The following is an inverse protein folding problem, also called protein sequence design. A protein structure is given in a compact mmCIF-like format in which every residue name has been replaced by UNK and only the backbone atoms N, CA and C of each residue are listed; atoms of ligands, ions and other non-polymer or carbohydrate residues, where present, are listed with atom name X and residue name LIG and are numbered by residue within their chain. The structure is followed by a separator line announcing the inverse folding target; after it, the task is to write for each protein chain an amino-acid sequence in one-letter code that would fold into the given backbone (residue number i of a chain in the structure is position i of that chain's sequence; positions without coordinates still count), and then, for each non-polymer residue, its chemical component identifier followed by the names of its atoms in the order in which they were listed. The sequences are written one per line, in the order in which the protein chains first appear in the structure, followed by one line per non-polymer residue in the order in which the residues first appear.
data_IF_472022088729
#
_entry.id   IF_472022088729
#
_cell.length_a   1.000
_cell.length_b   1.000
_cell.length_c   1.000
_cell.angle_alpha   90.00
_cell.angle_beta   90.00
_cell.angle_gamma   90.00
#
_symmetry.space_group_name_H-M   'P 1'
#
loop_
_entity.id
_entity.type
_entity.pdbx_description
1 polymer ?
#
# COMPACT_ATOMS: atom_id res chain seq x y z
N UNK A 1 -94.76 -10.44 -6.13
CA UNK A 1 -93.75 -11.01 -5.58
C UNK A 1 -93.23 -10.36 -5.28
N UNK A 2 -92.63 -10.77 -4.03
CA UNK A 2 -91.13 -10.41 -3.09
C UNK A 2 -90.26 -9.50 -3.25
N UNK A 3 -89.83 -9.18 -1.94
CA UNK A 3 -89.66 -7.99 -1.27
C UNK A 3 -88.39 -7.48 -1.41
N UNK A 4 -88.33 -6.12 -0.26
CA UNK A 4 -86.91 -6.12 0.73
C UNK A 4 -85.83 -6.12 0.80
N UNK A 5 -84.94 -4.71 0.41
CA UNK A 5 -83.86 -4.86 0.61
C UNK A 5 -83.44 -5.18 2.28
N UNK A 6 -82.44 -5.62 2.72
CA UNK A 6 -81.66 -6.10 4.01
C UNK A 6 -80.00 -6.14 3.77
N UNK A 7 -79.79 -4.97 4.52
CA UNK A 7 -77.96 -5.57 4.80
C UNK A 7 -77.36 -6.81 4.77
N UNK A 8 -76.00 -6.54 4.80
CA UNK A 8 -75.18 -7.07 4.84
C UNK A 8 -73.44 -7.07 4.87
N UNK A 9 -72.78 -6.13 5.76
CA UNK A 9 -71.57 -6.22 6.21
C UNK A 9 -71.00 -7.78 6.68
N UNK A 10 -69.44 -7.56 6.27
CA UNK A 10 -68.96 -8.73 7.24
C UNK A 10 -68.04 -9.96 5.25
N UNK A 11 -67.05 -10.22 5.88
CA UNK A 11 -65.80 -10.15 6.45
C UNK A 11 -64.01 -9.94 5.78
N UNK A 12 -63.37 -9.10 6.38
CA UNK A 12 -61.96 -9.17 5.87
C UNK A 12 -61.51 -9.90 6.74
N UNK A 13 -61.23 -11.22 6.45
CA UNK A 13 -60.60 -11.82 6.92
C UNK A 13 -59.97 -13.60 6.31
N UNK A 14 -59.81 -12.92 5.16
CA UNK A 14 -59.19 -14.11 4.16
C UNK A 14 -57.61 -13.74 3.88
N UNK A 15 -57.22 -12.43 4.01
CA UNK A 15 -55.81 -12.31 3.16
C UNK A 15 -54.63 -12.72 4.42
N UNK A 16 -54.74 -13.09 5.52
CA UNK A 16 -53.87 -13.05 6.65
C UNK A 16 -53.55 -14.55 6.64
N UNK A 17 -54.32 -15.69 5.78
CA UNK A 17 -53.69 -16.85 5.97
C UNK A 17 -52.92 -17.12 5.00
N UNK A 18 -52.35 -16.35 3.28
CA UNK A 18 -51.75 -16.96 2.61
C UNK A 18 -50.78 -16.18 2.95
N UNK A 19 -50.18 -15.53 3.93
CA UNK A 19 -48.74 -14.13 4.37
C UNK A 19 -48.50 -15.54 5.46
N UNK A 20 -49.14 -15.97 6.11
CA UNK A 20 -48.20 -17.23 7.23
C UNK A 20 -47.89 -18.07 6.52
N UNK A 21 -48.45 -18.45 6.07
CA UNK A 21 -47.84 -19.68 5.26
C UNK A 21 -46.44 -19.64 4.42
N UNK A 22 -46.87 -18.59 3.51
CA UNK A 22 -45.04 -18.15 3.18
C UNK A 22 -44.34 -18.01 4.04
N UNK A 23 -44.33 -17.43 5.41
CA UNK A 23 -43.57 -16.84 6.47
C UNK A 23 -43.32 -18.11 7.30
N UNK A 24 -44.45 -19.30 7.45
CA UNK A 24 -43.86 -20.56 7.74
C UNK A 24 -42.54 -21.59 7.02
N UNK A 25 -43.05 -21.58 5.98
CA UNK A 25 -42.41 -21.99 4.70
C UNK A 25 -40.57 -21.47 4.73
N UNK A 26 -40.78 -20.24 5.00
CA UNK A 26 -39.43 -19.42 4.65
C UNK A 26 -38.61 -19.43 6.33
N UNK A 27 -39.02 -19.96 7.47
CA UNK A 27 -38.48 -20.21 8.73
C UNK A 27 -37.86 -21.53 8.59
N UNK A 28 -38.87 -22.56 7.93
CA UNK A 28 -38.27 -24.32 7.96
C UNK A 28 -37.13 -24.71 6.54
N UNK A 29 -36.79 -23.37 6.21
CA UNK A 29 -35.56 -23.77 4.98
C UNK A 29 -34.03 -22.79 5.68
N UNK A 30 -34.45 -22.73 7.34
CA UNK A 30 -32.97 -22.59 8.15
C UNK A 30 -32.12 -23.53 8.41
N UNK A 31 -32.99 -24.71 8.36
CA UNK A 31 -32.18 -26.12 9.02
C UNK A 31 -31.28 -26.64 7.84
N UNK A 32 -30.90 -25.84 6.71
CA UNK A 32 -29.57 -25.97 6.33
C UNK A 32 -27.77 -25.16 7.07
N UNK A 33 -27.10 -26.63 7.31
CA UNK A 33 -25.55 -26.75 8.43
C UNK A 33 -25.33 -25.41 8.37
N UNK A 34 -25.77 -24.47 8.28
CA UNK A 34 -24.82 -23.04 8.58
C UNK A 34 -24.11 -23.15 9.61
N UNK A 35 -23.23 -24.57 9.67
CA UNK A 35 -21.95 -25.06 11.07
C UNK A 35 -20.73 -24.03 10.07
N UNK A 36 -20.76 -22.77 9.54
CA UNK A 36 -19.64 -21.93 9.52
C UNK A 36 -18.98 -21.77 11.39
N UNK A 37 -18.47 -22.63 11.63
CA UNK A 37 -17.88 -22.64 12.62
C UNK A 37 -16.81 -22.80 11.57
N UNK A 38 -16.35 -21.19 12.11
CA UNK A 38 -15.14 -20.51 11.84
C UNK A 38 -13.63 -21.88 11.96
N UNK A 39 -12.45 -22.31 11.42
CA UNK A 39 -12.09 -22.27 12.60
C UNK A 39 -12.08 -21.87 14.14
N UNK A 40 -12.40 -22.86 14.94
CA UNK A 40 -12.29 -22.69 16.20
C UNK A 40 -10.74 -22.27 16.72
N UNK A 41 -10.32 -23.09 16.05
CA UNK A 41 -8.52 -22.66 15.92
C UNK A 41 -8.06 -21.88 15.18
N UNK A 42 -8.70 -20.86 15.14
CA UNK A 42 -7.75 -19.53 14.53
C UNK A 42 -6.63 -19.02 15.62
N UNK A 43 -7.33 -18.51 16.74
CA UNK A 43 -5.74 -18.67 17.62
C UNK A 43 -5.14 -19.90 17.68
N UNK A 44 -5.10 -21.17 17.36
CA UNK A 44 -4.23 -21.84 17.97
C UNK A 44 -3.28 -21.76 16.50
N UNK A 45 -3.76 -21.35 15.55
CA UNK A 45 -3.29 -20.89 13.45
C UNK A 45 -2.14 -20.15 14.09
N UNK A 46 -2.93 -18.65 14.96
CA UNK A 46 -2.32 -17.62 15.09
C UNK A 46 -0.43 -18.32 16.21
N UNK A 47 -1.39 -19.31 17.30
CA UNK A 47 0.10 -19.78 18.18
C UNK A 47 0.90 -20.64 17.46
N UNK A 48 0.74 -21.30 16.58
CA UNK A 48 1.43 -21.89 15.50
C UNK A 48 2.37 -20.92 14.70
N UNK A 49 1.51 -19.91 14.04
CA UNK A 49 2.55 -18.97 13.37
C UNK A 49 3.28 -17.70 14.36
N UNK A 50 3.12 -17.28 15.26
CA UNK A 50 3.36 -16.57 16.55
C UNK A 50 4.88 -18.13 16.57
N UNK A 51 4.33 -18.75 16.84
CA UNK A 51 5.83 -19.76 17.46
C UNK A 51 6.89 -20.27 16.28
N UNK A 52 6.84 -19.86 15.34
CA UNK A 52 7.96 -19.40 14.11
C UNK A 52 8.19 -18.22 13.32
N UNK A 53 7.59 -16.97 14.33
CA UNK A 53 7.94 -15.56 14.67
C UNK A 53 7.57 -15.36 13.25
N UNK A 54 6.39 -15.71 12.51
CA UNK A 54 5.57 -15.39 11.68
C UNK A 54 6.31 -15.70 10.56
N UNK A 55 7.33 -16.44 10.29
CA UNK A 55 8.01 -16.56 8.90
C UNK A 55 7.20 -16.20 7.73
N UNK A 56 7.61 -15.65 6.60
CA UNK A 56 6.51 -15.06 5.71
C UNK A 56 6.80 -16.18 4.61
N UNK A 57 8.00 -17.17 4.94
CA UNK A 57 7.53 -18.31 3.52
C UNK A 57 6.24 -19.41 4.59
N UNK A 58 6.44 -19.42 5.79
CA UNK A 58 5.82 -20.07 6.67
C UNK A 58 4.38 -19.99 5.94
N UNK A 59 4.08 -18.86 6.14
CA UNK A 59 2.85 -17.97 5.86
C UNK A 59 2.59 -18.15 4.28
N UNK A 60 3.23 -18.12 3.40
CA UNK A 60 3.36 -17.97 1.99
C UNK A 60 2.73 -19.82 1.77
N UNK A 61 3.49 -20.52 2.36
CA UNK A 61 3.36 -22.07 1.90
C UNK A 61 2.28 -22.67 2.33
N UNK A 62 1.61 -21.82 3.57
CA UNK A 62 0.52 -22.42 4.39
C UNK A 62 -1.13 -21.93 3.42
N UNK A 63 -0.63 -20.65 3.21
CA UNK A 63 -1.59 -20.34 2.52
C UNK A 63 -1.97 -20.62 1.17
N UNK A 64 -1.04 -21.56 0.52
CA UNK A 64 -1.29 -22.62 -0.83
C UNK A 64 -1.60 -23.54 -0.69
N UNK A 65 -2.16 -24.13 0.84
CA UNK A 65 -2.31 -25.40 1.32
C UNK A 65 -3.92 -25.78 0.92
N UNK A 66 -4.13 -24.52 1.77
CA UNK A 66 -6.14 -24.62 1.54
C UNK A 66 -6.68 -23.58 1.82
N UNK A 67 -7.85 -23.19 1.08
CA UNK A 67 -8.78 -21.96 0.65
C UNK A 67 -8.81 -21.26 2.19
N UNK A 68 -9.10 -21.91 2.91
CA UNK A 68 -9.39 -21.81 4.49
C UNK A 68 -8.26 -21.12 5.25
N UNK A 69 -6.76 -21.73 4.98
CA UNK A 69 -5.81 -21.16 5.61
C UNK A 69 -5.48 -19.92 4.94
N UNK A 70 -5.06 -20.08 3.48
CA UNK A 70 -5.23 -18.93 2.48
C UNK A 70 -6.35 -17.32 3.17
N UNK A 71 -7.67 -17.67 3.89
CA UNK A 71 -8.75 -16.58 4.13
C UNK A 71 -7.94 -15.88 5.51
N UNK A 72 -7.71 -16.88 6.50
CA UNK A 72 -7.26 -16.92 7.56
C UNK A 72 -5.93 -15.78 7.76
N UNK A 73 -4.95 -16.05 6.39
CA UNK A 73 -3.28 -15.35 6.18
C UNK A 73 -4.11 -14.12 5.90
N UNK A 74 -4.88 -13.63 4.90
CA UNK A 74 -5.81 -12.48 4.30
C UNK A 74 -6.17 -11.81 5.37
N UNK A 75 -6.88 -12.61 6.50
CA UNK A 75 -7.57 -11.74 7.37
C UNK A 75 -6.52 -11.10 8.64
N UNK A 76 -6.25 -12.34 9.28
CA UNK A 76 -5.27 -11.77 10.66
C UNK A 76 -3.52 -12.25 10.13
N UNK A 77 -2.99 -12.85 10.15
CA UNK A 77 -1.04 -13.50 9.76
C UNK A 77 -0.82 -12.19 8.70
N UNK A 78 -0.86 -12.12 7.66
CA UNK A 78 -0.37 -11.23 7.25
C UNK A 78 -0.21 -10.03 8.16
N UNK A 79 -1.17 -9.26 9.01
CA UNK A 79 -0.95 -8.03 9.88
C UNK A 79 -0.42 -8.56 11.00
N UNK A 80 -0.63 -9.50 12.08
CA UNK A 80 0.30 -10.22 12.79
C UNK A 80 1.81 -9.96 12.89
N UNK A 81 2.30 -10.63 11.09
CA UNK A 81 3.52 -10.74 10.73
C UNK A 81 3.73 -9.06 10.91
N UNK A 82 2.94 -8.47 9.91
CA UNK A 82 3.75 -7.01 10.11
C UNK A 82 3.94 -6.03 11.61
N UNK A 83 3.08 -6.12 12.39
CA UNK A 83 3.06 -5.50 13.80
C UNK A 83 4.51 -6.14 14.61
N UNK A 84 4.50 -7.96 14.20
CA UNK A 84 5.89 -8.08 14.30
C UNK A 84 6.89 -7.58 13.90
N UNK A 85 7.23 -7.05 12.88
CA UNK A 85 7.89 -6.72 11.72
C UNK A 85 8.17 -4.81 12.81
N UNK A 86 7.10 -4.47 12.59
CA UNK A 86 7.58 -2.64 12.57
C UNK A 86 6.13 -2.24 13.10
N UNK A 87 6.02 -2.33 14.81
CA UNK A 87 4.87 -1.94 15.46
C UNK A 87 4.32 -0.96 15.22
N UNK A 88 5.51 -0.35 15.75
CA UNK A 88 5.23 1.69 15.28
C UNK A 88 4.85 1.95 13.90
N UNK A 89 5.10 1.31 13.41
CA UNK A 89 5.13 1.92 11.63
C UNK A 89 3.23 0.97 11.66
N UNK A 90 2.69 0.10 11.65
CA UNK A 90 1.96 -0.88 11.43
C UNK A 90 0.72 -0.07 12.23
N UNK A 91 0.89 -0.06 13.68
CA UNK A 91 0.00 0.84 14.45
C UNK A 91 -0.46 2.24 13.88
N UNK A 92 0.36 3.30 13.38
CA UNK A 92 0.58 4.53 12.76
C UNK A 92 -0.39 4.51 11.35
N UNK A 93 0.02 3.69 10.51
CA UNK A 93 -0.79 3.09 9.10
C UNK A 93 -2.41 2.42 9.68
N UNK A 94 -2.22 1.95 10.59
CA UNK A 94 -3.79 1.36 10.57
C UNK A 94 -4.83 2.61 10.77
N UNK A 95 -4.32 3.31 11.60
CA UNK A 95 -4.82 4.70 12.50
C UNK A 95 -5.05 5.83 11.31
N UNK A 96 -4.76 5.06 9.75
CA UNK A 96 -4.88 6.64 8.77
C UNK A 96 -6.24 6.31 8.32
N UNK A 97 -7.12 7.52 8.90
CA UNK A 97 -8.72 7.87 8.57
C UNK A 97 -8.42 7.60 7.24
N UNK A 98 -9.31 6.67 6.82
CA UNK A 98 -9.64 6.48 5.49
C UNK A 98 -9.25 4.53 4.77
N UNK A 99 -10.14 4.34 5.31
CA UNK A 99 -10.15 2.53 4.97
C UNK A 99 -8.54 1.87 5.01
N UNK A 100 -8.32 1.41 6.29
CA UNK A 100 -7.09 0.57 6.50
C UNK A 100 -6.03 0.55 5.61
N UNK A 101 -4.52 -0.29 6.35
CA UNK A 101 -3.39 0.28 5.49
C UNK A 101 -3.72 0.53 4.24
N UNK A 102 -2.96 1.32 3.50
CA UNK A 102 -3.53 2.23 2.29
C UNK A 102 -3.81 1.04 1.20
N UNK A 103 -4.61 1.12 0.89
CA UNK A 103 -4.89 0.31 -0.39
C UNK A 103 -4.84 -0.72 -0.59
N UNK A 104 -3.95 -1.33 -0.57
CA UNK A 104 -3.30 -2.62 -0.51
C UNK A 104 -3.44 -3.79 0.73
N UNK A 105 -3.68 -3.15 1.72
CA UNK A 105 -3.94 -4.25 2.93
C UNK A 105 -2.73 -4.60 3.28
N UNK A 106 -2.69 -5.58 4.55
CA UNK A 106 -1.71 -5.75 5.10
C UNK A 106 -1.01 -6.83 4.47
N UNK A 107 -1.21 -7.56 3.27
CA UNK A 107 -0.59 -8.37 2.53
C UNK A 107 0.41 -7.31 1.40
N UNK A 108 0.35 -6.59 0.94
CA UNK A 108 1.04 -5.62 0.13
C UNK A 108 1.79 -4.80 1.24
N UNK A 109 1.41 -4.12 2.14
CA UNK A 109 2.37 -4.07 3.35
C UNK A 109 3.52 -5.16 3.84
N UNK A 110 2.90 -6.52 4.29
CA UNK A 110 3.74 -7.19 4.28
C UNK A 110 4.68 -7.64 3.32
N UNK A 111 4.23 -7.68 1.99
CA UNK A 111 5.34 -7.80 0.58
C UNK A 111 6.34 -6.46 0.51
N UNK A 112 5.75 -5.08 1.25
CA UNK A 112 6.24 -3.89 0.91
C UNK A 112 8.39 -4.15 2.10
N UNK A 113 7.40 -4.48 3.51
CA UNK A 113 8.52 -4.70 4.65
C UNK A 113 9.71 -5.90 4.08
N UNK A 114 8.99 -6.92 3.50
CA UNK A 114 10.12 -8.07 3.16
C UNK A 114 10.96 -8.12 2.16
N UNK A 115 9.90 -7.55 0.62
CA UNK A 115 10.48 -7.80 -0.60
C UNK A 115 11.43 -6.53 -1.29
N UNK A 116 12.65 -6.77 -1.51
CA UNK A 116 13.48 -6.08 -2.60
C UNK A 116 12.64 -6.31 -4.34
N UNK A 117 12.09 -5.44 -4.44
CA UNK A 117 11.48 -5.35 -6.00
C UNK A 117 12.70 -5.72 -7.24
N UNK A 118 13.79 -5.22 -6.78
CA UNK A 118 15.18 -4.92 -7.48
C UNK A 118 14.62 -4.16 -8.29
N UNK A 119 15.62 -4.54 -9.93
CA UNK A 119 15.02 -3.33 -11.13
C UNK A 119 15.29 -4.07 -12.18
N UNK A 120 14.51 -3.59 -13.35
CA UNK A 120 13.77 -3.81 -14.32
C UNK A 120 15.28 -4.13 -15.11
N UNK A 121 14.91 -4.85 -16.46
CA UNK A 121 15.90 -5.18 -17.50
C UNK A 121 16.56 -4.25 -18.06
N UNK A 122 16.13 -2.86 -18.39
CA UNK A 122 16.74 -1.49 -18.68
C UNK A 122 17.05 -1.15 -17.54
N UNK A 123 17.53 -1.51 -16.72
CA UNK A 123 17.70 -0.89 -15.39
C UNK A 123 18.64 -1.30 -14.14
N UNK A 124 19.71 -2.08 -14.80
CA UNK A 124 20.81 -3.26 -14.31
C UNK A 124 20.41 -4.47 -13.61
N UNK A 125 18.80 -5.05 -14.68
CA UNK A 125 18.35 -6.18 -14.25
C UNK A 125 18.30 -6.76 -13.51
N UNK A 126 18.72 -6.38 -12.45
CA UNK A 126 18.50 -6.75 -10.88
C UNK A 126 17.22 -7.78 -10.35
N UNK A 127 17.31 -8.95 -10.03
CA UNK A 127 16.42 -9.66 -9.64
C UNK A 127 16.09 -9.54 -8.03
N UNK A 128 14.44 -9.52 -8.12
CA UNK A 128 13.66 -9.27 -6.38
C UNK A 128 14.05 -10.43 -5.47
N UNK A 129 14.33 -9.89 -4.09
CA UNK A 129 14.52 -10.93 -3.15
C UNK A 129 14.17 -10.33 -2.00
N UNK A 130 13.78 -11.55 -0.80
CA UNK A 130 13.18 -10.93 0.51
C UNK A 130 14.94 -10.46 1.23
N UNK A 131 14.44 -9.32 1.81
CA UNK A 131 15.23 -8.35 2.36
C UNK A 131 14.85 -8.95 4.11
N UNK A 132 15.98 -9.59 4.23
CA UNK A 132 15.76 -10.14 5.42
C UNK A 132 15.87 -9.29 6.97
N UNK A 133 15.84 -7.59 6.43
CA UNK A 133 16.08 -6.97 7.56
C UNK A 133 15.74 -5.61 7.07
N UNK A 134 14.82 -5.01 7.09
CA UNK A 134 14.78 -3.33 6.36
C UNK A 134 13.88 -2.74 7.31
N UNK A 135 14.71 -0.88 7.72
CA UNK A 135 14.44 -0.83 8.24
C UNK A 135 13.78 0.84 7.92
N UNK A 136 12.73 0.92 8.38
CA UNK A 136 11.49 1.86 7.94
C UNK A 136 11.74 3.29 8.47
N UNK A 137 11.67 4.77 8.07
CA UNK A 137 11.80 5.42 8.96
C UNK A 137 11.35 6.57 8.50
N UNK A 138 10.97 8.07 8.81
CA UNK A 138 9.83 8.89 9.14
C UNK A 138 10.69 10.14 8.44
N UNK A 139 11.88 10.04 9.17
CA UNK A 139 13.44 11.04 8.94
C UNK A 139 13.88 10.65 7.38
N UNK A 140 13.98 9.87 6.86
CA UNK A 140 14.67 9.57 5.03
C UNK A 140 12.75 9.92 4.37
N UNK A 141 12.20 9.39 4.91
CA UNK A 141 10.70 9.83 4.67
C UNK A 141 10.39 11.23 4.33
N UNK A 142 10.90 11.96 5.46
CA UNK A 142 10.79 13.65 4.74
C UNK A 142 11.56 14.01 3.81
N UNK A 143 12.91 13.87 3.65
CA UNK A 143 13.77 13.78 2.52
C UNK A 143 13.57 13.53 0.96
N UNK A 144 11.67 12.74 1.01
CA UNK A 144 12.06 12.31 0.20
C UNK A 144 10.20 13.20 -0.08
N UNK A 145 9.94 13.99 0.82
CA UNK A 145 8.79 15.12 0.39
C UNK A 145 9.19 16.33 -0.35
N UNK A 146 8.45 16.50 -1.66
CA UNK A 146 8.75 17.81 -2.12
C UNK A 146 8.15 19.12 -1.02
N UNK A 147 8.42 20.02 -1.44
CA UNK A 147 8.87 21.53 -0.31
C UNK A 147 7.08 21.71 0.27
N UNK A 148 6.04 21.62 -0.98
CA UNK A 148 4.72 21.67 -0.91
C UNK A 148 3.96 20.61 -0.26
N UNK A 149 4.73 19.42 0.25
CA UNK A 149 4.05 18.42 0.45
C UNK A 149 4.90 17.82 1.80
N UNK A 150 5.93 18.66 2.58
CA UNK A 150 6.32 18.46 3.91
C UNK A 150 5.68 18.06 4.72
N UNK A 151 4.20 18.47 4.74
CA UNK A 151 3.10 17.95 5.80
C UNK A 151 2.74 16.78 5.99
N UNK A 152 3.07 15.95 4.78
CA UNK A 152 2.55 14.69 4.29
C UNK A 152 3.81 13.39 5.34
N UNK A 153 2.97 12.36 5.66
CA UNK A 153 3.78 11.16 6.27
C UNK A 153 3.71 9.54 5.58
N UNK A 154 5.47 10.09 5.21
CA UNK A 154 6.05 8.99 4.16
C UNK A 154 6.79 8.25 5.24
N UNK A 155 7.13 6.96 5.25
CA UNK A 155 8.39 5.90 5.34
C UNK A 155 9.12 5.50 4.36
N UNK A 156 10.19 5.90 4.37
CA UNK A 156 11.24 5.37 3.13
C UNK A 156 12.14 4.32 3.86
N UNK A 157 12.53 3.28 3.68
CA UNK A 157 13.47 1.92 3.45
C UNK A 157 15.07 2.98 3.50
N UNK A 158 15.62 2.27 4.65
CA UNK A 158 17.20 2.06 3.76
C UNK A 158 17.01 1.49 2.45
N UNK A 159 17.71 1.51 1.52
CA UNK A 159 18.41 1.34 0.26
C UNK A 159 18.90 -0.11 0.55
N UNK A 160 18.59 -1.36 -0.51
CA UNK A 160 19.20 -2.88 -0.72
C UNK A 160 20.25 -2.48 -1.92
N UNK A 161 21.89 -2.60 -1.17
CA UNK A 161 22.57 -2.21 -2.42
C UNK A 161 22.87 -3.68 -3.30
N UNK A 162 23.05 -3.10 -4.61
CA UNK A 162 23.32 -4.46 -5.34
C UNK A 162 24.23 -4.30 -6.17
N UNK A 163 25.30 -5.16 -6.86
CA UNK A 163 26.02 -4.92 -7.79
C UNK A 163 25.33 -4.86 -9.14
N UNK A 164 25.83 -3.97 -10.12
CA UNK A 164 25.37 -3.63 -11.22
C UNK A 164 26.05 -4.32 -12.28
N UNK A 165 25.59 -5.78 -12.43
CA UNK A 165 26.58 -6.60 -13.95
C UNK A 165 26.30 -5.82 -14.92
N UNK A 166 27.49 -5.13 -15.35
CA UNK A 166 27.72 -4.67 -16.83
C UNK A 166 28.63 -4.21 -17.30
N UNK A 167 29.52 -4.26 -18.28
CA UNK A 167 30.50 -3.55 -18.76
C UNK A 167 31.34 -2.62 -18.69
N UNK A 168 30.25 -1.68 -17.97
CA UNK A 168 30.64 -0.40 -17.79
C UNK A 168 30.23 0.58 -16.23
N UNK A 169 29.81 -0.07 -15.30
CA UNK A 169 29.53 0.52 -14.21
C UNK A 169 29.62 -0.21 -12.73
N UNK A 170 31.37 0.13 -12.62
CA UNK A 170 31.94 0.44 -11.50
C UNK A 170 30.22 1.13 -10.58
N UNK A 171 29.45 0.83 -10.43
CA UNK A 171 28.62 1.47 -9.56
C UNK A 171 27.33 0.02 -8.73
N UNK A 172 26.78 0.76 -7.47
CA UNK A 172 26.56 0.05 -6.69
C UNK A 172 24.89 0.45 -7.00
N UNK A 173 23.99 0.03 -6.81
CA UNK A 173 22.56 0.39 -7.07
C UNK A 173 21.59 0.07 -5.99
N UNK A 174 21.24 1.11 -5.33
CA UNK A 174 20.23 1.28 -3.77
C UNK A 174 18.57 0.93 -4.91
N UNK A 175 18.00 -0.22 -4.29
CA UNK A 175 16.59 -0.10 -4.09
C UNK A 175 16.15 0.18 -3.12
N UNK A 176 15.28 0.92 -3.00
CA UNK A 176 14.37 1.73 -2.18
C UNK A 176 13.11 1.25 -2.27
N UNK A 177 12.32 1.92 -1.21
CA UNK A 177 10.69 1.17 -1.14
C UNK A 177 9.54 2.37 -0.27
N UNK A 178 9.03 2.50 0.31
CA UNK A 178 8.37 3.50 1.07
C UNK A 178 6.82 3.15 1.06
N UNK A 179 6.34 3.72 2.25
CA UNK A 179 4.30 4.21 2.05
C UNK A 179 3.80 5.28 2.85
N UNK A 180 3.28 5.91 2.58
CA UNK A 180 3.02 6.79 2.45
C UNK A 180 1.59 6.87 3.40
N UNK A 181 1.11 7.60 4.78
CA UNK A 181 0.16 7.61 5.66
C UNK A 181 -1.22 8.06 5.16
N UNK A 182 -1.94 7.52 4.75
CA UNK A 182 -2.76 8.51 4.17
C UNK A 182 -2.61 9.16 3.28
N UNK A 183 -2.24 8.59 2.02
CA UNK A 183 -1.43 9.15 0.73
C UNK A 183 -3.24 9.67 -0.09
N UNK A 184 -4.20 8.54 0.55
CA UNK A 184 -5.52 9.55 -0.67
C UNK A 184 -5.86 11.13 -0.42
N UNK A 185 -5.24 11.36 0.82
CA UNK A 185 -5.51 12.74 1.41
C UNK A 185 -4.41 13.50 1.38
N UNK A 186 -3.39 12.62 1.11
CA UNK A 186 -2.11 13.81 1.28
C UNK A 186 -1.97 14.97 0.14
N UNK A 187 -1.24 16.19 0.56
CA UNK A 187 -0.86 16.93 -0.46
C UNK A 187 0.10 16.41 -1.64
N UNK A 188 0.64 15.07 -1.74
CA UNK A 188 1.41 14.67 -2.57
C UNK A 188 0.70 14.27 -3.90
N UNK A 189 -0.85 13.96 -3.16
CA UNK A 189 -1.47 13.34 -4.37
C UNK A 189 -2.51 14.21 -4.96
N UNK A 190 -3.23 15.09 -3.99
CA UNK A 190 -3.09 16.85 -4.32
C UNK A 190 -2.19 17.28 -5.57
N UNK A 191 -1.07 17.61 -5.31
CA UNK A 191 -0.17 17.87 -6.34
C UNK A 191 0.23 17.27 -7.59
N UNK A 192 0.44 15.57 -7.39
CA UNK A 192 0.08 14.54 -8.70
C UNK A 192 -1.43 15.16 -9.33
N UNK A 193 -2.49 15.38 -8.89
CA UNK A 193 -3.36 15.30 -9.49
C UNK A 193 -4.08 17.02 -10.13
N UNK A 194 -3.47 17.98 -9.28
CA UNK A 194 -3.25 19.26 -9.86
C UNK A 194 -2.40 19.92 -10.95
N UNK A 195 -0.98 18.75 -11.07
CA UNK A 195 -0.69 18.90 -12.17
C UNK A 195 -0.72 18.22 -12.67
N UNK A 196 -2.30 17.26 -12.92
CA UNK A 196 -2.35 16.17 -14.32
C UNK A 196 -0.89 15.31 -14.61
N UNK A 197 -0.45 15.26 -13.10
CA UNK A 197 0.44 13.95 -13.97
C UNK A 197 -0.07 12.60 -14.21
N UNK A 198 0.09 12.11 -15.11
CA UNK A 198 -0.42 10.72 -15.95
C UNK A 198 0.05 9.61 -15.03
N UNK A 199 -0.40 8.17 -15.14
CA UNK A 199 -0.08 7.40 -14.40
C UNK A 199 0.34 6.27 -15.76
N UNK A 200 1.57 5.94 -15.40
CA UNK A 200 2.53 5.57 -16.16
C UNK A 200 1.83 4.21 -16.92
N UNK A 201 1.67 4.38 -18.07
CA UNK A 201 0.91 3.55 -19.27
C UNK A 201 2.07 1.88 -19.33
N UNK A 202 1.17 1.08 -19.93
CA UNK A 202 1.79 -0.27 -19.87
C UNK A 202 1.92 -1.16 -18.84
N UNK A 203 3.10 -1.57 -18.73
CA UNK A 203 3.44 -3.35 -17.66
C UNK A 203 4.04 -2.27 -16.49
N UNK A 204 4.20 -0.79 -16.56
CA UNK A 204 4.40 -0.79 -15.27
C UNK A 204 3.82 -0.32 -13.82
N UNK A 205 3.80 -1.14 -12.90
CA UNK A 205 2.85 -1.56 -11.96
C UNK A 205 3.79 -1.49 -10.55
N UNK A 206 2.90 -1.19 -9.18
CA UNK A 206 3.37 -1.44 -7.66
C UNK A 206 3.63 -3.06 -7.57
N UNK A 207 4.81 -3.11 -7.82
CA UNK A 207 5.49 -4.71 -6.59
C UNK A 207 5.13 -4.69 -5.96
N UNK A 208 4.23 -4.50 -5.14
CA UNK A 208 3.76 -4.35 -3.72
C UNK A 208 2.56 -4.78 -3.85
N UNK A 209 1.50 -3.72 -4.78
CA UNK A 209 -0.01 -4.07 -4.69
C UNK A 209 -0.36 -4.20 -6.40
N UNK A 210 0.49 -4.45 -7.21
CA UNK A 210 -0.19 -3.90 -8.67
C UNK A 210 -0.72 -3.12 -9.10
N UNK A 211 -1.39 -1.84 -8.25
CA UNK A 211 -2.04 -0.74 -8.97
C UNK A 211 -0.85 -0.10 -9.53
N UNK A 212 -1.62 0.98 -10.35
CA UNK A 212 -0.85 1.47 -11.34
C UNK A 212 -0.09 2.82 -10.33
N UNK A 213 1.26 3.65 -10.99
CA UNK A 213 1.88 4.26 -10.29
C UNK A 213 2.27 5.16 -11.33
N UNK A 214 2.45 6.68 -10.37
CA UNK A 214 2.61 7.64 -10.98
C UNK A 214 4.58 7.96 -10.96
N UNK A 215 5.15 8.52 -12.18
CA UNK A 215 6.36 8.92 -11.75
C UNK A 215 6.53 10.12 -11.40
N UNK A 216 7.20 10.33 -10.33
CA UNK A 216 7.63 11.23 -9.06
C UNK A 216 8.37 12.21 -9.76
N UNK A 217 9.24 12.15 -10.75
CA UNK A 217 10.07 12.47 -11.42
C UNK A 217 9.62 13.67 -12.67
N UNK A 218 8.81 12.68 -13.52
CA UNK A 218 7.68 13.07 -14.64
C UNK A 218 6.90 14.24 -14.36
N UNK A 219 6.32 14.38 -12.78
CA UNK A 219 5.12 14.95 -12.06
C UNK A 219 6.39 16.42 -11.03
N UNK A 220 7.48 16.32 -11.66
CA UNK A 220 8.54 17.13 -11.00
C UNK A 220 8.46 17.14 -9.50
N UNK A 221 8.23 16.40 -8.44
CA UNK A 221 8.00 16.28 -7.24
C UNK A 221 9.35 15.84 -6.39
N UNK A 222 10.51 15.34 -6.76
CA UNK A 222 11.92 14.75 -6.94
C UNK A 222 12.35 15.83 -6.03
N UNK A 223 12.49 16.04 -4.44
CA UNK A 223 13.23 17.06 -4.14
C UNK A 223 15.04 16.26 -3.90
N UNK A 224 15.59 17.56 -4.35
CA UNK A 224 17.15 17.40 -4.28
C UNK A 224 17.80 16.61 -2.87
N UNK A 225 16.70 16.67 -2.08
CA UNK A 225 17.69 16.34 -0.86
C UNK A 225 17.03 14.33 -0.39
N UNK A 226 16.63 13.78 -1.80
CA UNK A 226 16.27 12.56 -1.92
C UNK A 226 17.78 11.88 -2.45
N UNK A 227 17.99 12.21 -3.36
CA UNK A 227 19.38 11.87 -3.96
C UNK A 227 20.52 12.03 -2.86
N UNK A 228 20.56 13.08 -1.92
CA UNK A 228 21.71 13.27 -0.63
C UNK A 228 21.62 12.36 -0.02
N UNK A 229 20.23 12.21 1.00
CA UNK A 229 19.78 10.85 1.50
C UNK A 229 20.18 9.87 0.99
N UNK A 230 20.05 9.12 0.09
CA UNK A 230 20.57 8.25 -0.65
C UNK A 230 21.89 7.91 -1.21
N UNK A 231 22.81 8.76 -1.12
CA UNK A 231 24.54 9.33 -1.30
C UNK A 231 24.81 8.83 -2.64
N UNK A 232 23.47 9.60 -3.56
CA UNK A 232 23.79 9.46 -5.10
C UNK A 232 24.40 10.51 -5.27
N UNK A 233 25.46 9.98 -5.85
CA UNK A 233 26.59 11.35 -6.62
C UNK A 233 26.01 12.12 -7.96
N UNK A 234 26.19 13.39 -8.00
CA UNK A 234 25.72 14.27 -8.96
C UNK A 234 24.28 14.21 -9.42
N UNK A 235 23.47 14.16 -8.45
CA UNK A 235 21.96 14.31 -9.56
C UNK A 235 21.92 13.18 -10.48
N UNK A 236 22.55 12.46 -10.44
CA UNK A 236 22.05 11.57 -11.54
C UNK A 236 20.65 10.21 -11.15
N UNK A 237 20.24 9.78 -12.39
CA UNK A 237 18.96 9.48 -12.25
C UNK A 237 18.27 8.71 -10.89
N UNK A 238 17.37 9.63 -10.46
CA UNK A 238 16.81 8.96 -9.14
C UNK A 238 15.12 8.44 -9.90
N UNK A 239 15.00 6.92 -9.77
CA UNK A 239 13.90 6.37 -9.88
C UNK A 239 12.89 6.53 -8.96
N UNK A 240 11.78 7.25 -9.40
CA UNK A 240 10.55 7.11 -7.77
C UNK A 240 9.57 7.38 -8.14
N UNK A 241 9.06 6.39 -7.94
CA UNK A 241 7.26 5.74 -8.11
C UNK A 241 6.58 5.82 -7.25
N UNK A 242 5.47 6.05 -7.35
CA UNK A 242 3.82 5.98 -5.84
C UNK A 242 2.95 5.04 -6.82
N UNK A 243 2.53 4.58 -6.14
CA UNK A 243 1.24 3.41 -6.71
C UNK A 243 0.06 4.53 -5.97
N UNK A 244 -1.34 4.09 -6.71
CA UNK A 244 -2.72 5.21 -5.99
C UNK A 244 -3.02 4.80 -4.33
N UNK A 245 -2.28 3.90 -4.41
CA UNK A 245 -2.38 3.01 -2.50
C UNK A 245 -1.25 3.71 -1.73
N UNK A 246 -0.65 5.04 -2.12
CA UNK A 246 0.78 5.43 -1.58
C UNK A 246 2.02 4.59 -1.34
N UNK A 247 1.79 2.95 -1.90
CA UNK A 247 3.26 2.58 -1.98
C UNK A 247 4.57 3.18 -3.01
N UNK A 248 5.67 3.33 -1.83
CA UNK A 248 6.71 4.20 -2.84
C UNK A 248 7.79 3.25 -3.27
N UNK A 249 7.85 2.88 -4.45
CA UNK A 249 9.36 2.40 -4.98
C UNK A 249 10.17 2.78 -5.74
N UNK A 250 11.53 2.89 -6.25
CA UNK A 250 12.51 3.45 -6.53
C UNK A 250 13.77 2.53 -6.22
N UNK A 251 14.42 3.53 -7.31
CA UNK A 251 16.19 2.81 -7.29
C UNK A 251 17.02 4.38 -7.80
N UNK A 252 18.65 3.86 -7.03
CA UNK A 252 19.38 5.10 -7.21
C UNK A 252 20.59 4.18 -7.68
N UNK A 253 21.78 5.33 -8.11
CA UNK A 253 23.08 4.71 -8.63
C UNK A 253 23.63 5.37 -7.25
N UNK A 254 24.48 4.75 -6.61
CA UNK A 254 25.21 4.73 -4.83
C UNK A 254 26.33 5.62 -5.35
N UNK A 255 27.11 6.16 -4.54
CA UNK A 255 28.56 7.03 -5.15
C UNK A 255 29.38 5.70 -3.88
N UNK A 256 30.41 5.47 -4.72
CA UNK A 256 31.97 4.78 -4.66
C UNK A 256 32.40 5.15 -3.36
N UNK A 257 32.42 4.83 -2.08
CA UNK A 257 33.35 5.58 -1.13
C UNK A 257 34.72 6.27 -1.63
N UNK A 258 35.35 5.72 -3.27
CA UNK A 258 36.61 5.97 -3.31
C UNK A 258 36.65 7.14 -4.24
N UNK A 259 35.37 8.10 -3.88
CA UNK A 259 35.30 9.04 -5.06
C UNK A 259 35.93 10.54 -4.12
N UNK A 260 36.98 10.35 -3.38
CA UNK A 260 37.62 11.88 -2.59
C UNK A 260 37.18 13.08 -3.81
N UNK A 261 36.18 13.50 -3.96
CA UNK A 261 35.75 14.64 -4.27
C UNK A 261 35.02 15.36 -3.36
N UNK A 262 36.14 16.65 -2.83
CA UNK A 262 35.54 18.26 -1.93
C UNK A 262 34.84 18.58 -3.27
N UNK A 263 33.64 18.77 -2.59
CA UNK A 263 32.62 19.85 -2.69
C UNK A 263 31.76 19.99 -1.84
N UNK A 264 32.46 21.66 -0.36
CA UNK A 264 31.44 21.88 0.34
C UNK A 264 30.22 22.74 -0.49
N UNK A 265 29.34 22.81 0.47
CA UNK A 265 28.37 23.42 0.43
C UNK A 265 28.22 25.27 -0.07
N UNK A 266 26.95 24.60 -1.04
CA UNK A 266 26.15 26.60 -1.46
C UNK A 266 24.82 26.11 -1.18
N UNK A 267 24.45 26.70 -0.26
CA UNK A 267 23.02 26.78 0.38
C UNK A 267 22.43 28.14 -0.59
N UNK A 268 21.57 27.62 -1.68
CA UNK A 268 20.63 28.38 -1.93
C UNK A 268 19.72 27.78 -2.24
N UNK A 269 18.14 27.67 -1.32
CA UNK A 269 16.68 27.69 -1.59
C UNK A 269 16.84 28.83 -1.93
N UNK A 270 16.67 28.16 -3.66
CA UNK A 270 16.22 29.04 -4.85
C UNK A 270 14.28 29.21 -4.44
N UNK A 271 14.05 30.10 -3.79
CA UNK A 271 12.33 30.91 -3.52
C UNK A 271 12.53 30.98 -5.19
N UNK A 272 12.01 29.80 -5.88
CA UNK A 272 10.95 30.56 -7.20
C UNK A 272 9.61 30.77 -6.76
N UNK A 273 10.10 32.18 -6.33
CA UNK A 273 9.20 33.57 -6.86
C UNK A 273 7.53 32.50 -7.74
N UNK A 274 6.38 32.58 -7.62
CA UNK A 274 5.44 32.37 -8.42
C UNK A 274 4.55 33.72 -7.74
N UNK A 275 4.56 34.82 -7.60
CA UNK A 275 3.48 35.76 -7.38
C UNK A 275 3.73 36.35 -9.21
N UNK A 276 2.13 35.78 -9.84
CA UNK A 276 1.66 36.85 -10.60
C UNK A 276 0.68 36.29 -11.25
N UNK A 277 -0.74 35.56 -11.20
CA UNK A 277 -1.85 35.76 -11.51
C UNK A 277 -3.01 36.47 -10.30
N UNK A 278 -2.88 36.82 -9.35
CA UNK A 278 -4.45 37.45 -8.69
C UNK A 278 -4.52 39.17 -9.38
N UNK A 279 -4.95 39.57 -10.39
CA UNK A 279 -5.08 41.06 -10.23
C UNK A 279 -6.44 40.73 -11.47
N UNK A 280 -7.54 40.76 -11.16
CA UNK A 280 -8.98 40.98 -12.04
C UNK A 280 -9.80 40.90 -11.13
N UNK A 281 -10.65 41.62 -10.03
CA UNK A 281 -11.60 42.09 -10.15
C UNK A 281 -11.74 43.22 -11.02
#
# INVERSE_FOLDING_TARGET
MEPSSSNGKISSSNNNQMSNKRQQQQQQQSSGSDSNTGFEDERILLLVFRSVAFDPRVVSVAACVSRRIRAVARRVLWRELCVSRAPRMTSELALGAGGGVGGGGFHALAKLLLFCCGSGPGRGGIPGHLAPATRFSKTSGRSFLHRRCRGDLLYVSDPCEHEARGREADFDVGVYRGIFRGFMRSRTRASLVGRRAELESGRLRCPYCGARVWSMSAARLVPRSASRRLGSHGGKQLDYFVCVNGHLHGNCWLAHLSDDSSDCDDEKEEEEDVDSVCSMI
#
